data_IF_453160103519
#
_entry.id   IF_453160103519
#
_cell.length_a   1.000
_cell.length_b   1.000
_cell.length_c   1.000
_cell.angle_alpha   90.00
_cell.angle_beta   90.00
_cell.angle_gamma   90.00
#
_symmetry.space_group_name_H-M   'P 1'
#
loop_
_entity.id
_entity.type
_entity.pdbx_description
1 polymer ?
#
# COMPACT_ATOMS: atom_id res chain seq x y z
N UNK A 1 -15.98 79.40 -21.50
CA UNK A 1 -14.94 78.45 -20.90
C UNK A 1 -15.31 78.27 -19.59
N UNK A 2 -15.41 76.69 -19.18
CA UNK A 2 -14.45 76.17 -18.11
C UNK A 2 -13.77 74.93 -18.96
N UNK A 3 -12.95 74.48 -19.42
CA UNK A 3 -12.22 73.35 -18.53
C UNK A 3 -12.88 71.60 -18.26
N UNK A 4 -12.82 70.91 -19.63
CA UNK A 4 -13.01 69.38 -19.04
C UNK A 4 -12.10 69.01 -17.83
N UNK A 5 -12.20 68.34 -17.03
CA UNK A 5 -11.48 67.73 -15.70
C UNK A 5 -11.49 65.93 -16.15
N UNK A 6 -10.48 65.45 -16.39
CA UNK A 6 -9.46 64.41 -17.18
C UNK A 6 -10.03 63.11 -15.84
N UNK A 7 -11.01 62.40 -15.62
CA UNK A 7 -11.02 60.74 -15.51
C UNK A 7 -9.63 60.29 -15.42
N UNK A 8 -8.84 60.43 -14.56
CA UNK A 8 -7.68 59.15 -14.64
C UNK A 8 -8.23 58.01 -14.00
N UNK A 9 -8.63 56.95 -15.13
CA UNK A 9 -8.94 55.72 -14.89
C UNK A 9 -7.07 54.93 -13.86
N UNK A 10 -7.04 54.66 -12.64
CA UNK A 10 -6.26 54.02 -12.25
C UNK A 10 -6.37 52.42 -12.66
N UNK A 11 -5.11 51.80 -13.54
CA UNK A 11 -5.52 50.23 -13.43
C UNK A 11 -4.41 49.62 -12.40
N UNK A 12 -5.88 49.25 -11.62
CA UNK A 12 -5.46 48.53 -10.54
C UNK A 12 -4.93 46.92 -11.10
N UNK A 13 -3.68 46.65 -11.46
CA UNK A 13 -2.92 45.77 -11.96
C UNK A 13 -3.31 44.51 -10.30
N UNK A 14 -3.85 43.99 -10.38
CA UNK A 14 -4.32 42.62 -9.98
C UNK A 14 -3.04 41.36 -10.41
N UNK A 15 -2.11 41.66 -9.39
CA UNK A 15 -0.95 40.68 -9.07
C UNK A 15 -1.53 39.54 -8.43
N UNK A 16 -2.48 38.74 -9.48
CA UNK A 16 -1.86 37.30 -8.81
C UNK A 16 -1.02 36.48 -9.01
N UNK A 17 -0.70 36.82 -7.57
CA UNK A 17 0.80 35.51 -6.91
C UNK A 17 0.02 34.24 -6.77
N UNK A 18 0.26 33.70 -7.69
CA UNK A 18 -0.03 32.41 -8.15
C UNK A 18 0.74 31.62 -7.14
N UNK A 19 0.47 31.21 -5.59
CA UNK A 19 1.68 29.76 -4.94
C UNK A 19 1.07 28.62 -5.55
N UNK A 20 2.45 28.67 -6.31
CA UNK A 20 2.64 27.00 -6.49
C UNK A 20 2.97 26.44 -5.50
N UNK A 21 2.17 25.91 -4.77
CA UNK A 21 2.82 24.98 -3.69
C UNK A 21 3.32 23.84 -3.91
N UNK A 22 4.83 23.71 -3.33
CA UNK A 22 5.27 22.36 -4.01
C UNK A 22 4.72 21.20 -3.49
N UNK A 23 4.16 20.42 -3.68
CA UNK A 23 3.56 18.97 -3.31
C UNK A 23 4.87 18.37 -3.43
N UNK A 24 5.47 17.92 -1.67
CA UNK A 24 6.41 17.28 -1.29
C UNK A 24 5.87 15.54 -1.41
N UNK A 25 6.66 14.97 -2.38
CA UNK A 25 6.28 13.92 -2.78
C UNK A 25 6.61 12.83 -1.42
N UNK A 26 6.22 13.18 -0.22
CA UNK A 26 6.75 12.21 0.74
C UNK A 26 7.28 10.56 0.14
N UNK A 27 8.64 9.96 1.04
CA UNK A 27 9.37 8.60 0.97
C UNK A 27 7.98 8.19 1.55
N UNK A 28 7.33 8.12 2.50
CA UNK A 28 5.97 6.91 2.61
C UNK A 28 4.96 7.47 1.54
N UNK A 29 4.36 8.15 0.74
CA UNK A 29 3.61 8.02 -0.37
C UNK A 29 4.21 6.77 -1.50
N UNK A 30 5.54 7.74 -1.60
CA UNK A 30 5.63 6.31 -2.74
C UNK A 30 6.09 4.55 -2.28
N UNK A 31 6.08 4.96 -1.26
CA UNK A 31 6.23 3.35 -0.21
C UNK A 31 4.85 2.78 -0.31
N UNK A 32 3.60 3.22 -0.22
CA UNK A 32 2.24 3.13 -0.62
C UNK A 32 1.77 2.86 -2.33
N UNK A 33 2.39 3.57 -2.81
CA UNK A 33 2.30 3.76 -4.36
C UNK A 33 3.07 2.32 -4.52
N UNK A 34 4.17 1.93 -4.50
CA UNK A 34 4.62 1.16 -4.97
C UNK A 34 3.98 0.02 -3.77
N UNK A 35 3.26 -0.17 -2.72
CA UNK A 35 2.67 -1.13 -2.38
C UNK A 35 0.90 -1.39 -3.27
N UNK A 36 0.41 -0.69 -3.54
CA UNK A 36 -0.82 -0.25 -4.52
C UNK A 36 -0.56 -1.15 -5.46
N UNK A 37 0.94 -0.99 -6.20
CA UNK A 37 1.52 -1.09 -8.01
C UNK A 37 1.81 -2.33 -7.52
N UNK A 38 2.54 -3.20 -7.11
CA UNK A 38 3.16 -4.47 -6.91
C UNK A 38 3.20 -5.37 -5.84
N UNK A 39 2.31 -5.20 -5.27
CA UNK A 39 2.38 -5.81 -3.73
C UNK A 39 0.80 -6.03 -4.22
N UNK A 40 -0.25 -5.41 -3.83
CA UNK A 40 -1.78 -5.62 -3.17
C UNK A 40 -2.14 -6.44 -4.72
N UNK A 41 -1.96 -6.42 -5.80
CA UNK A 41 -2.39 -7.43 -6.81
C UNK A 41 -2.06 -9.02 -6.80
N UNK A 42 -1.01 -9.05 -6.74
CA UNK A 42 0.05 -10.54 -5.88
C UNK A 42 -0.81 -11.21 -4.66
N UNK A 43 -1.05 -9.99 -3.88
CA UNK A 43 -1.71 -10.51 -2.50
C UNK A 43 -3.58 -10.71 -3.08
N UNK A 44 -4.25 -10.05 -4.00
CA UNK A 44 -5.29 -10.69 -4.07
C UNK A 44 -5.52 -11.68 -4.96
N UNK A 45 -4.13 -11.81 -5.70
CA UNK A 45 -4.71 -12.93 -7.09
C UNK A 45 -4.10 -14.49 -6.28
N UNK A 46 -3.10 -14.25 -5.49
CA UNK A 46 -2.63 -15.23 -4.92
C UNK A 46 -2.40 -15.92 -3.44
N UNK A 47 -3.15 -14.62 -2.64
CA UNK A 47 -3.14 -15.09 -1.69
C UNK A 47 -4.17 -14.62 -0.44
N UNK A 48 -5.17 -14.27 -1.38
CA UNK A 48 -6.91 -14.19 -0.15
C UNK A 48 -7.61 -14.88 -0.47
N UNK A 49 -7.50 -15.91 -1.40
CA UNK A 49 -9.03 -16.74 -1.28
C UNK A 49 -8.71 -17.97 -0.32
N UNK A 50 -7.28 -17.90 0.61
CA UNK A 50 -6.89 -18.70 1.81
C UNK A 50 -6.58 -17.68 2.68
N UNK A 51 -6.02 -16.49 2.86
CA UNK A 51 -5.75 -15.81 3.52
C UNK A 51 -6.47 -13.96 3.95
N UNK A 52 -7.86 -14.39 3.86
CA UNK A 52 -8.49 -12.71 4.33
C UNK A 52 -9.45 -13.53 4.80
N UNK A 53 -10.13 -11.90 5.38
CA UNK A 53 -11.18 -12.18 6.43
C UNK A 53 -12.75 -12.38 5.68
N UNK A 54 -12.75 -13.07 3.87
CA UNK A 54 -13.42 -13.49 2.92
C UNK A 54 -13.35 -14.83 3.23
N UNK A 55 -12.19 -15.30 3.19
CA UNK A 55 -11.34 -16.84 3.59
C UNK A 55 -12.14 -17.58 4.48
N UNK A 56 -11.94 -16.56 5.92
CA UNK A 56 -12.46 -16.77 7.05
C UNK A 56 -14.10 -16.85 7.16
N UNK A 57 -14.15 -15.82 6.60
CA UNK A 57 -16.15 -15.89 6.47
C UNK A 57 -16.84 -17.43 5.78
N UNK A 58 -15.58 -17.41 4.94
CA UNK A 58 -15.86 -19.00 3.98
C UNK A 58 -15.68 -20.41 4.56
N UNK A 59 -14.83 -20.13 5.37
CA UNK A 59 -14.57 -21.33 6.22
C UNK A 59 -13.40 -21.79 5.41
N UNK A 60 -12.60 -21.23 4.51
CA UNK A 60 -11.56 -21.68 3.94
C UNK A 60 -10.22 -21.12 4.24
N UNK A 61 -10.60 -20.22 5.87
CA UNK A 61 -8.99 -19.45 6.31
C UNK A 61 -7.93 -21.07 6.61
N UNK A 62 -6.68 -20.42 6.14
CA UNK A 62 -5.06 -21.38 6.27
C UNK A 62 -4.79 -20.65 7.44
N UNK A 63 -4.05 -21.43 8.58
CA UNK A 63 -2.65 -20.77 9.42
C UNK A 63 -3.43 -19.68 10.45
N UNK A 64 -4.63 -19.09 10.54
CA UNK A 64 -5.33 -18.60 11.08
C UNK A 64 -5.16 -17.04 10.62
N UNK A 65 -4.45 -17.22 9.10
CA UNK A 65 -3.56 -15.74 8.76
C UNK A 65 -4.29 -14.69 8.07
N UNK A 66 -4.61 -13.56 8.22
CA UNK A 66 -4.98 -12.57 7.54
C UNK A 66 -4.46 -11.49 6.44
N UNK A 67 -3.86 -11.74 5.13
CA UNK A 67 -2.99 -10.92 4.34
C UNK A 67 -3.47 -10.04 4.02
N UNK A 68 -4.94 -9.87 4.11
CA UNK A 68 -5.86 -8.35 3.58
C UNK A 68 -5.89 -7.44 4.80
N UNK A 69 -5.57 -7.23 5.72
CA UNK A 69 -5.38 -5.51 6.40
C UNK A 69 -3.58 -5.51 7.09
N UNK A 70 -3.29 -4.26 7.00
CA UNK A 70 -2.23 -4.19 7.63
C UNK A 70 -1.85 -4.77 9.05
N UNK A 71 -2.96 -5.06 9.95
CA UNK A 71 -2.60 -5.59 11.18
C UNK A 71 -2.69 -7.47 11.29
N UNK A 72 -3.55 -7.31 10.48
CA UNK A 72 -3.71 -8.64 9.96
C UNK A 72 -1.90 -9.57 9.96
N UNK A 73 -1.39 -8.60 8.70
CA UNK A 73 -0.27 -9.09 8.32
C UNK A 73 0.60 -9.20 9.11
N UNK A 74 0.53 -8.05 10.30
CA UNK A 74 1.64 -7.76 11.74
C UNK A 74 1.72 -9.25 12.39
N UNK A 75 0.38 -9.11 12.78
CA UNK A 75 0.06 -10.37 13.87
C UNK A 75 0.16 -11.29 13.35
N UNK A 76 -0.02 -12.05 12.18
CA UNK A 76 0.41 -12.86 11.43
C UNK A 76 -0.90 -14.17 11.99
N UNK A 77 -0.44 -15.34 11.74
CA UNK A 77 -1.20 -16.27 12.34
C UNK A 77 -0.57 -17.38 13.16
N UNK A 78 -1.19 -18.41 13.26
CA UNK A 78 -0.61 -19.54 13.94
C UNK A 78 1.16 -19.85 14.15
N UNK A 79 1.60 -19.36 13.19
CA UNK A 79 3.09 -19.52 13.44
C UNK A 79 3.79 -18.26 13.46
N UNK A 80 2.87 -17.26 14.00
CA UNK A 80 3.35 -16.05 14.41
C UNK A 80 3.28 -14.97 13.31
N UNK A 81 3.79 -13.72 13.30
CA UNK A 81 3.84 -12.72 12.39
C UNK A 81 4.32 -13.07 11.30
N UNK A 82 3.60 -12.71 10.04
CA UNK A 82 3.99 -12.96 8.22
C UNK A 82 4.75 -12.21 7.88
N UNK A 83 4.55 -10.71 8.33
CA UNK A 83 5.87 -9.60 7.85
C UNK A 83 6.33 -8.97 9.41
N UNK A 84 7.50 -8.54 9.86
CA UNK A 84 8.36 -7.91 10.46
C UNK A 84 9.00 -6.89 9.37
N UNK A 85 8.31 -5.88 9.76
CA UNK A 85 8.66 -4.38 8.80
C UNK A 85 10.34 -3.87 9.50
N UNK A 86 10.65 -3.92 7.55
CA UNK A 86 12.64 -3.75 8.05
C UNK A 86 13.12 -5.22 7.80
N UNK A 87 12.33 -6.03 7.91
CA UNK A 87 13.26 -7.59 8.24
C UNK A 87 12.58 -8.43 7.31
N UNK A 88 13.03 -8.94 6.39
CA UNK A 88 12.36 -9.38 5.49
C UNK A 88 12.94 -11.22 5.65
N UNK A 89 14.31 -10.93 6.14
CA UNK A 89 14.67 -12.22 6.41
C UNK A 89 13.89 -13.25 7.91
N UNK A 90 13.13 -12.20 8.70
CA UNK A 90 12.70 -12.66 10.00
C UNK A 90 11.15 -12.69 9.70
N UNK A 91 10.60 -12.19 8.26
CA UNK A 91 9.48 -13.01 7.84
C UNK A 91 8.84 -13.83 7.29
N UNK A 92 7.66 -14.50 7.35
CA UNK A 92 7.57 -15.83 7.63
C UNK A 92 7.27 -15.52 5.87
N UNK A 93 6.25 -14.64 5.53
CA UNK A 93 5.61 -14.50 4.10
C UNK A 93 6.98 -14.81 3.22
N UNK A 94 7.82 -14.19 3.32
CA UNK A 94 9.01 -14.26 2.46
C UNK A 94 9.48 -15.94 2.51
N UNK A 95 9.70 -16.42 3.67
CA UNK A 95 9.86 -17.87 3.42
C UNK A 95 8.67 -18.86 3.05
N UNK A 96 7.88 -18.48 3.19
CA UNK A 96 6.60 -19.06 2.42
C UNK A 96 6.60 -18.82 0.59
N UNK A 97 6.61 -18.09 0.44
CA UNK A 97 6.78 -17.53 -0.89
C UNK A 97 8.25 -18.23 -1.73
N UNK A 98 8.66 -18.20 -0.86
CA UNK A 98 10.04 -19.22 -1.41
C UNK A 98 10.01 -20.81 -1.67
N UNK A 99 8.71 -21.00 -0.48
CA UNK A 99 9.01 -22.74 -0.38
C UNK A 99 9.65 -23.42 0.68
N UNK A 100 10.32 -22.15 1.05
CA UNK A 100 11.79 -22.59 2.74
C UNK A 100 10.86 -23.56 3.67
N UNK A 101 9.55 -23.18 4.24
CA UNK A 101 9.14 -23.23 5.38
C UNK A 101 7.45 -24.11 5.26
N UNK A 102 6.69 -23.70 4.53
CA UNK A 102 5.63 -24.32 4.48
C UNK A 102 5.25 -24.50 2.76
N UNK A 103 3.89 -25.38 3.16
CA UNK A 103 3.06 -25.90 2.12
C UNK A 103 2.20 -25.08 1.70
N UNK A 104 2.25 -24.56 0.74
CA UNK A 104 0.79 -23.64 0.22
C UNK A 104 0.34 -23.60 -0.76
N UNK A 105 -0.92 -23.84 -1.20
CA UNK A 105 -1.59 -24.16 -2.36
C UNK A 105 -1.89 -22.25 -2.79
N UNK A 106 -1.63 -22.25 -3.94
CA UNK A 106 -1.20 -23.34 -5.23
C UNK A 106 -0.20 -23.58 -5.28
N UNK A 107 0.37 -24.54 -5.82
CA UNK A 107 1.65 -24.95 -6.04
C UNK A 107 3.03 -24.38 -6.50
N UNK A 108 2.76 -23.48 -7.93
CA UNK A 108 2.92 -22.50 -8.85
C UNK A 108 3.93 -21.43 -7.83
N UNK A 109 5.37 -21.49 -7.67
CA UNK A 109 5.90 -20.83 -7.26
C UNK A 109 5.52 -19.16 -7.97
N UNK A 110 5.61 -18.11 -7.33
CA UNK A 110 5.62 -16.96 -7.78
C UNK A 110 7.14 -16.72 -8.54
N UNK A 111 7.52 -15.61 -9.58
CA UNK A 111 8.36 -15.30 -9.93
C UNK A 111 9.82 -14.43 -9.37
N UNK A 112 10.60 -14.76 -9.75
CA UNK A 112 12.04 -14.21 -8.61
C UNK A 112 11.79 -12.71 -8.38
N UNK A 113 11.22 -12.01 -10.14
CA UNK A 113 10.60 -10.38 -10.17
C UNK A 113 9.83 -10.05 -8.77
N UNK A 114 8.45 -10.65 -8.72
CA UNK A 114 8.08 -10.96 -7.24
C UNK A 114 8.09 -11.27 -6.19
N UNK A 115 8.70 -12.18 -6.33
CA UNK A 115 9.50 -12.08 -4.77
C UNK A 115 10.54 -11.05 -4.81
N UNK A 116 11.16 -10.40 -5.38
CA UNK A 116 12.13 -9.40 -5.06
C UNK A 116 11.30 -8.47 -4.75
N UNK A 117 10.59 -7.91 -4.91
CA UNK A 117 9.51 -6.84 -4.89
C UNK A 117 8.58 -7.10 -3.35
N UNK A 118 8.32 -8.31 -3.06
CA UNK A 118 8.59 -8.53 -1.88
C UNK A 118 8.89 -8.31 -0.65
N UNK A 119 10.61 -8.68 -1.00
CA UNK A 119 11.72 -8.41 0.21
C UNK A 119 11.85 -6.90 0.06
N UNK A 120 12.05 -6.00 -1.29
CA UNK A 120 11.84 -4.65 -1.18
C UNK A 120 10.95 -4.19 -0.20
N UNK A 121 9.58 -4.24 -0.06
CA UNK A 121 8.78 -4.08 0.09
C UNK A 121 8.66 -3.93 2.02
N UNK A 122 9.21 -4.98 1.97
CA UNK A 122 9.52 -5.24 3.76
C UNK A 122 10.15 -4.62 3.86
N UNK A 123 12.04 -4.11 3.21
CA UNK A 123 13.04 -3.19 3.64
C UNK A 123 12.27 -2.28 3.77
N UNK A 124 11.19 -1.68 2.96
CA UNK A 124 10.94 -0.11 3.14
C UNK A 124 10.11 -0.10 4.67
N UNK A 125 9.49 -0.94 5.13
CA UNK A 125 9.41 -1.02 6.49
C UNK A 125 7.80 -1.33 6.26
N UNK A 126 7.49 -2.26 5.34
CA UNK A 126 6.23 -2.81 4.38
C UNK A 126 4.93 -1.57 4.52
N UNK A 127 5.27 -0.51 4.00
CA UNK A 127 3.98 0.59 3.52
C UNK A 127 2.75 0.03 3.27
N UNK A 128 1.35 0.00 3.73
CA UNK A 128 0.58 -0.42 3.54
C UNK A 128 -0.85 0.24 4.09
N UNK A 129 -1.51 0.63 3.87
CA UNK A 129 -2.59 2.31 3.77
C UNK A 129 -3.64 1.24 4.40
N UNK A 130 -3.99 -0.33 4.63
CA UNK A 130 -4.92 -0.47 4.90
C UNK A 130 -5.00 -1.09 6.64
N UNK A 131 -4.97 0.12 6.74
CA UNK A 131 -5.07 0.71 8.49
C UNK A 131 -6.57 0.57 9.26
N UNK A 132 -7.43 0.62 8.87
CA UNK A 132 -8.82 0.30 8.88
C UNK A 132 -10.13 -1.13 8.71
N UNK A 133 -10.70 -1.29 9.30
CA UNK A 133 -11.48 -2.38 9.31
C UNK A 133 -11.59 -2.59 7.87
N UNK A 134 -11.75 -3.94 7.52
CA UNK A 134 -11.57 -4.57 6.38
C UNK A 134 -12.99 -3.65 5.60
N UNK A 135 -12.90 -2.92 4.15
CA UNK A 135 -13.59 -2.45 2.97
C UNK A 135 -14.55 -1.60 3.46
N UNK A 136 -13.41 0.12 3.07
CA UNK A 136 -14.39 1.14 2.52
C UNK A 136 -13.64 1.77 1.21
N UNK A 137 -13.45 0.80 0.12
CA UNK A 137 -13.33 1.59 -1.24
C UNK A 137 -13.83 0.37 -2.36
N UNK A 138 -14.95 0.03 -2.32
CA UNK A 138 -15.70 0.06 -3.56
C UNK A 138 -16.60 0.79 -4.02
N UNK A 139 -16.27 2.23 -4.81
CA UNK A 139 -17.42 2.87 -5.14
C UNK A 139 -17.02 2.57 -6.83
#
# INVERSE_FOLDING_TARGET
MPRYSSVRIAAVCWLSTIFLGAVSTNAADKGIEFFERQIRPVLVEHCYSCHSAQAAAKKTLKGGLLLDSRQGTRTGGDSGPAIVPGKPADSLLIAAIRHETFKMPPKSKLSREIIADFVKWIKLGAPDPRTGKANALAG
#
